data_IF_684871055604
#
_entry.id   IF_684871055604
#
_cell.length_a   1.000
_cell.length_b   1.000
_cell.length_c   1.000
_cell.angle_alpha   90.00
_cell.angle_beta   90.00
_cell.angle_gamma   90.00
#
_symmetry.space_group_name_H-M   'P 1'
#
loop_
_entity.id
_entity.type
_entity.pdbx_description
1 polymer ?
#
# COMPACT_ATOMS: atom_id res chain seq x y z
N UNK A 1 -4.67 -11.26 6.60
CA UNK A 1 -3.74 -10.74 7.57
C UNK A 1 -2.50 -11.73 7.12
N UNK A 2 -1.54 -11.29 7.11
CA UNK A 2 0.08 -11.74 6.64
C UNK A 2 0.99 -12.21 7.84
N UNK A 3 0.87 -13.10 8.92
CA UNK A 3 1.55 -13.09 10.02
C UNK A 3 3.08 -13.71 9.84
N UNK A 4 3.13 -14.67 8.52
CA UNK A 4 4.15 -14.71 7.75
C UNK A 4 5.52 -14.01 7.85
N UNK A 5 4.93 -12.75 7.61
CA UNK A 5 5.77 -11.62 7.43
C UNK A 5 6.76 -11.39 8.47
N UNK A 6 5.87 -11.77 9.67
CA UNK A 6 6.83 -10.99 11.09
C UNK A 6 7.96 -11.05 11.52
N UNK A 7 8.83 -10.28 11.83
CA UNK A 7 10.18 -10.76 12.33
C UNK A 7 10.97 -10.30 10.73
N UNK A 8 10.00 -11.02 9.65
CA UNK A 8 11.03 -10.49 8.55
C UNK A 8 11.57 -9.02 7.96
N UNK A 9 10.25 -8.16 8.30
CA UNK A 9 10.10 -6.80 7.94
C UNK A 9 9.64 -6.02 9.11
N UNK A 10 10.37 -4.60 9.20
CA UNK A 10 10.56 -3.19 9.72
C UNK A 10 8.87 -3.25 9.24
N UNK A 11 7.82 -2.71 10.95
CA UNK A 11 6.32 -1.96 10.52
C UNK A 11 6.76 -0.88 11.17
N UNK A 12 7.03 0.25 9.79
CA UNK A 12 6.92 1.18 9.79
C UNK A 12 5.16 2.63 10.31
N UNK A 13 4.19 1.80 9.74
CA UNK A 13 3.17 2.32 10.38
C UNK A 13 1.65 1.65 9.63
N UNK A 14 0.30 2.16 10.05
CA UNK A 14 -0.56 1.54 9.42
C UNK A 14 -1.43 2.55 8.66
N UNK A 15 -2.68 2.41 7.93
CA UNK A 15 -3.55 3.09 7.34
C UNK A 15 -4.36 3.50 8.39
N UNK A 16 -4.89 4.30 8.66
CA UNK A 16 -5.83 4.88 9.26
C UNK A 16 -7.14 5.34 9.01
N UNK A 17 -6.74 5.78 7.53
CA UNK A 17 -8.32 6.44 6.89
C UNK A 17 -8.03 5.90 5.43
N UNK A 18 -9.86 5.89 4.18
CA UNK A 18 -9.03 5.64 3.55
C UNK A 18 -8.85 3.89 2.63
N UNK A 19 -8.82 3.25 3.82
CA UNK A 19 -8.48 1.71 3.47
C UNK A 19 -9.92 1.26 2.11
N UNK A 20 -10.62 1.47 1.78
CA UNK A 20 -11.38 1.48 0.28
C UNK A 20 -10.33 1.95 -0.43
N UNK A 21 -9.91 3.17 -0.77
CA UNK A 21 -9.05 3.74 -1.79
C UNK A 21 -8.04 2.04 -2.01
N UNK A 22 -7.28 1.88 -0.84
CA UNK A 22 -6.25 0.52 -1.07
C UNK A 22 -7.12 -0.54 -1.42
N UNK A 23 -7.94 -0.75 -1.02
CA UNK A 23 -8.58 -2.14 -1.50
C UNK A 23 -8.84 -2.26 -3.03
N UNK A 24 -8.73 -0.96 -3.48
CA UNK A 24 -9.36 -0.54 -4.98
C UNK A 24 -8.16 -0.50 -6.24
N UNK A 25 -6.97 -0.57 -5.47
CA UNK A 25 -5.24 -0.47 -5.71
C UNK A 25 -5.63 -1.23 -7.48
N UNK A 26 -5.17 -1.41 -8.48
CA UNK A 26 -5.73 -2.18 -9.86
C UNK A 26 -4.43 -2.85 -9.71
N UNK A 27 -4.58 -4.28 -9.05
CA UNK A 27 -4.42 -5.69 -9.01
C UNK A 27 -3.27 -5.97 -10.24
N UNK A 28 -2.66 -6.49 -10.00
CA UNK A 28 -1.37 -7.02 -11.35
C UNK A 28 -1.93 -8.81 -11.82
N UNK A 29 -1.31 -8.91 -12.97
CA UNK A 29 -1.68 -10.29 -13.19
C UNK A 29 -0.40 -11.20 -12.98
N UNK A 30 -0.33 -12.79 -12.74
CA UNK A 30 0.55 -13.43 -12.61
C UNK A 30 1.33 -13.45 -11.39
N UNK A 31 2.48 -14.18 -10.99
CA UNK A 31 3.03 -14.95 -10.03
C UNK A 31 3.60 -13.17 -9.26
N UNK A 32 4.38 -12.57 -10.55
CA UNK A 32 4.90 -10.98 -10.22
C UNK A 32 4.19 -9.72 -10.07
N UNK A 33 2.91 -10.01 -10.16
CA UNK A 33 1.89 -8.87 -9.79
C UNK A 33 1.93 -7.71 -10.72
N UNK A 34 2.45 -7.99 -12.54
CA UNK A 34 2.67 -6.76 -13.05
C UNK A 34 0.97 -6.01 -13.83
N UNK A 35 1.15 -4.98 -14.52
CA UNK A 35 0.26 -4.20 -14.40
C UNK A 35 0.69 -2.93 -15.33
N UNK A 36 -0.01 -3.24 -16.65
CA UNK A 36 0.91 -2.38 -17.44
C UNK A 36 0.46 -1.12 -17.46
N UNK A 37 -0.94 -0.52 -16.44
CA UNK A 37 -1.08 0.96 -16.43
C UNK A 37 -1.42 0.69 -14.86
N UNK A 38 0.06 0.87 -13.86
CA UNK A 38 -0.14 1.27 -12.93
C UNK A 38 -0.93 2.72 -11.96
N UNK A 39 -1.35 2.30 -11.02
CA UNK A 39 -1.95 3.33 -9.89
C UNK A 39 -0.65 4.05 -9.56
N UNK A 40 -0.51 5.34 -9.40
CA UNK A 40 0.77 6.09 -8.55
C UNK A 40 0.28 7.31 -7.79
N UNK A 41 1.31 7.51 -6.93
CA UNK A 41 1.00 8.31 -5.86
C UNK A 41 2.20 9.46 -6.73
N UNK A 42 0.65 10.30 -6.99
CA UNK A 42 1.74 11.48 -7.97
C UNK A 42 1.36 12.60 -6.89
N UNK A 43 1.32 13.27 -5.69
CA UNK A 43 1.64 13.89 -4.50
C UNK A 43 1.41 13.13 -2.99
N UNK A 44 3.00 13.52 -2.44
CA UNK A 44 2.36 12.95 -1.03
C UNK A 44 2.77 13.85 0.00
N UNK A 45 2.01 14.02 0.92
CA UNK A 45 1.91 15.22 1.92
C UNK A 45 2.30 14.66 3.06
N UNK A 46 3.40 15.28 4.30
CA UNK A 46 3.49 14.92 5.47
C UNK A 46 2.61 15.91 6.20
N UNK A 47 1.45 15.62 7.32
CA UNK A 47 0.69 16.19 7.76
C UNK A 47 1.58 16.53 9.10
N UNK A 48 1.93 17.47 8.89
CA UNK A 48 2.59 18.28 10.49
C UNK A 48 1.76 18.43 11.34
N UNK A 49 1.65 18.11 12.54
CA UNK A 49 0.37 19.13 13.33
C UNK A 49 0.58 20.53 13.52
N UNK A 50 -0.23 21.12 13.96
CA UNK A 50 -0.47 22.35 14.58
C UNK A 50 -0.39 22.61 16.39
#
# INVERSE_FOLDING_TARGET
>A
PAPHLNGQYTVVGRVIAGQDVVDAIKRGGGSNGMVADPDVMARVHLKTEE
#
